data_IF_843816081174
#
_entry.id   IF_843816081174
#
_cell.length_a   1.000
_cell.length_b   1.000
_cell.length_c   1.000
_cell.angle_alpha   90.00
_cell.angle_beta   90.00
_cell.angle_gamma   90.00
#
_symmetry.space_group_name_H-M   'P 1'
#
loop_
_entity.id
_entity.type
_entity.pdbx_description
1 polymer ?
#
# COMPACT_ATOMS: atom_id res chain seq x y z
N UNK A 1 8.03 -43.17 -10.14
CA UNK A 1 9.04 -42.22 -11.05
C UNK A 1 8.48 -41.62 -12.89
N UNK A 2 7.45 -40.52 -11.87
CA UNK A 2 7.08 -39.68 -13.52
C UNK A 2 8.15 -39.16 -14.49
N UNK A 3 8.32 -39.68 -15.81
CA UNK A 3 8.84 -39.11 -16.51
C UNK A 3 7.86 -38.60 -17.36
N UNK A 4 8.03 -36.93 -16.75
CA UNK A 4 7.50 -35.63 -17.27
C UNK A 4 8.19 -35.72 -18.37
N UNK A 5 7.94 -34.88 -19.56
CA UNK A 5 8.62 -34.89 -20.46
C UNK A 5 9.19 -33.41 -20.75
N UNK A 6 10.71 -33.44 -21.09
CA UNK A 6 11.71 -32.23 -20.11
C UNK A 6 10.75 -30.90 -20.74
N UNK A 7 9.87 -30.45 -21.73
CA UNK A 7 9.41 -29.25 -22.43
C UNK A 7 7.58 -29.05 -21.17
N UNK A 8 7.42 -30.50 -20.59
CA UNK A 8 6.70 -30.15 -19.61
C UNK A 8 7.33 -29.44 -18.06
N UNK A 9 8.80 -29.92 -18.02
CA UNK A 9 9.30 -29.86 -16.65
C UNK A 9 9.93 -27.68 -16.84
N UNK A 10 10.44 -27.65 -18.28
CA UNK A 10 10.90 -26.40 -18.73
C UNK A 10 9.51 -25.38 -18.70
N UNK A 11 8.22 -25.73 -18.91
CA UNK A 11 6.94 -24.98 -18.75
C UNK A 11 6.50 -24.39 -17.07
N UNK A 12 6.74 -25.02 -16.64
CA UNK A 12 6.80 -25.40 -15.26
C UNK A 12 7.48 -24.83 -14.58
N UNK A 13 9.06 -24.64 -14.83
CA UNK A 13 10.19 -23.49 -14.41
C UNK A 13 9.68 -22.27 -14.68
N UNK A 14 9.42 -21.79 -15.83
CA UNK A 14 8.93 -20.71 -16.60
C UNK A 14 7.60 -19.94 -15.61
N UNK A 15 6.86 -21.09 -15.18
CA UNK A 15 5.63 -20.47 -14.43
C UNK A 15 5.86 -20.12 -13.05
N UNK A 16 6.94 -21.08 -12.50
CA UNK A 16 7.11 -20.46 -11.30
C UNK A 16 8.09 -19.53 -10.98
N UNK A 17 8.92 -19.41 -12.39
CA UNK A 17 9.65 -18.16 -11.93
C UNK A 17 9.10 -16.46 -12.24
N UNK A 18 7.79 -17.25 -13.12
CA UNK A 18 7.07 -15.69 -13.25
C UNK A 18 6.01 -15.44 -11.78
N UNK A 19 5.73 -16.24 -11.69
CA UNK A 19 4.86 -16.44 -10.32
C UNK A 19 5.90 -15.40 -9.24
N UNK A 20 6.90 -16.14 -8.83
CA UNK A 20 8.15 -15.56 -7.84
C UNK A 20 8.06 -14.47 -8.55
N UNK A 21 8.16 -13.52 -9.62
CA UNK A 21 8.82 -12.19 -10.08
C UNK A 21 7.59 -11.25 -9.79
N UNK A 22 6.62 -12.14 -9.89
CA UNK A 22 5.05 -11.19 -9.43
C UNK A 22 4.93 -10.73 -8.09
N UNK A 23 5.05 -11.63 -7.29
CA UNK A 23 5.26 -12.00 -5.91
C UNK A 23 6.07 -10.83 -5.64
N UNK A 24 7.34 -10.92 -5.75
CA UNK A 24 8.31 -10.04 -5.10
C UNK A 24 7.95 -8.22 -5.93
N UNK A 25 7.68 -8.30 -7.21
CA UNK A 25 7.36 -7.21 -7.86
C UNK A 25 5.86 -6.39 -7.20
N UNK A 26 5.25 -7.08 -6.62
CA UNK A 26 3.89 -6.65 -5.69
C UNK A 26 4.48 -6.49 -4.12
N UNK A 27 5.40 -6.81 -3.94
CA UNK A 27 6.08 -6.82 -2.49
C UNK A 27 6.65 -5.67 -2.65
N UNK A 28 7.36 -5.21 -3.59
CA UNK A 28 8.46 -3.79 -3.79
C UNK A 28 7.38 -2.99 -3.94
N UNK A 29 6.31 -2.62 -5.35
CA UNK A 29 5.64 -1.67 -4.88
C UNK A 29 4.81 -1.20 -3.75
N UNK A 30 4.37 -2.62 -2.78
CA UNK A 30 3.50 -2.24 -1.52
C UNK A 30 4.70 -1.82 -0.60
N UNK A 31 5.77 -2.36 -0.29
CA UNK A 31 7.11 -1.55 0.36
C UNK A 31 6.91 -0.45 0.05
N UNK A 32 7.20 0.14 -1.10
CA UNK A 32 7.28 1.50 -1.05
C UNK A 32 6.01 2.35 -1.02
N UNK A 33 4.89 2.00 -1.63
CA UNK A 33 3.64 3.02 -1.50
C UNK A 33 2.74 2.70 -0.33
N UNK A 34 3.14 1.72 0.95
CA UNK A 34 2.55 1.48 2.58
C UNK A 34 3.09 2.72 3.17
N UNK A 35 4.20 2.90 3.34
CA UNK A 35 4.80 4.08 3.89
C UNK A 35 4.23 5.88 3.30
N UNK A 36 4.48 5.63 1.68
CA UNK A 36 3.93 7.10 1.69
C UNK A 36 2.50 7.09 1.68
N UNK A 37 1.62 5.85 1.56
CA UNK A 37 0.74 6.84 1.83
C UNK A 37 -0.12 6.95 3.84
N UNK A 38 0.35 5.85 4.24
CA UNK A 38 0.81 6.38 5.99
C UNK A 38 0.81 7.64 6.08
N UNK A 39 1.99 7.82 5.32
CA UNK A 39 2.88 9.19 6.12
C UNK A 39 2.05 10.54 5.60
N UNK A 40 1.68 10.69 4.51
CA UNK A 40 0.78 11.07 4.19
C UNK A 40 -0.49 11.56 4.91
N UNK A 41 -1.28 10.23 4.96
CA UNK A 41 -2.41 10.20 5.75
C UNK A 41 -2.38 10.62 6.91
N UNK A 42 -1.10 10.38 7.80
CA UNK A 42 -0.97 10.73 9.02
C UNK A 42 -0.91 12.13 9.52
N UNK A 43 0.19 12.92 8.11
CA UNK A 43 0.66 14.17 8.31
C UNK A 43 -1.12 14.60 7.71
N UNK A 44 -1.54 14.74 7.01
CA UNK A 44 -2.91 15.20 7.13
C UNK A 44 -4.23 15.31 7.68
N UNK A 45 -3.98 14.15 8.54
CA UNK A 45 -4.67 13.84 9.60
C UNK A 45 -4.43 14.47 10.72
N UNK A 46 -3.20 14.58 11.17
CA UNK A 46 -2.37 15.40 12.31
C UNK A 46 -2.81 17.11 11.72
N UNK A 47 -2.63 17.48 10.58
CA UNK A 47 -3.24 18.87 10.72
C UNK A 47 -4.42 19.55 11.26
N UNK A 48 -5.53 18.41 10.34
CA UNK A 48 -6.88 18.55 10.74
C UNK A 48 -7.39 18.45 12.12
N UNK A 49 -6.60 17.29 12.84
CA UNK A 49 -6.52 17.90 14.06
C UNK A 49 -6.15 18.95 15.10
N UNK A 50 -4.63 19.22 14.36
CA UNK A 50 -4.46 20.45 15.12
C UNK A 50 -4.94 21.40 15.34
N UNK A 51 -5.43 21.94 14.03
CA UNK A 51 -6.29 23.30 13.55
C UNK A 51 -7.48 22.76 14.09
N UNK A 52 -8.30 21.54 14.07
CA UNK A 52 -9.38 21.71 15.23
C UNK A 52 -9.29 21.68 16.96
N UNK A 53 -8.15 21.85 17.13
CA UNK A 53 -7.80 22.22 18.72
C UNK A 53 -7.29 23.73 18.94
N UNK A 54 -6.72 24.36 18.12
CA UNK A 54 -6.69 26.19 17.90
C UNK A 54 -8.10 27.06 18.31
N UNK A 55 -7.86 27.60 19.32
CA UNK A 55 -9.01 28.29 19.35
C UNK A 55 -8.19 29.90 18.81
N UNK A 56 -8.79 30.22 17.90
CA UNK A 56 -7.65 31.02 17.00
C UNK A 56 -8.94 32.29 16.97
N UNK A 57 -8.32 33.83 17.05
CA UNK A 57 -9.26 34.94 16.33
C UNK A 57 -9.79 34.34 15.28
N UNK A 58 -11.29 35.20 15.16
CA UNK A 58 -12.07 34.89 13.88
C UNK A 58 -11.33 35.08 12.29
N UNK A 59 -10.47 35.84 12.26
CA UNK A 59 -9.93 35.82 11.01
C UNK A 59 -9.35 34.58 10.68
N UNK A 60 -8.26 34.35 11.70
CA UNK A 60 -7.70 32.97 11.54
C UNK A 60 -8.45 31.30 11.59
N UNK A 61 -9.56 31.64 12.20
CA UNK A 61 -10.30 30.35 12.15
C UNK A 61 -10.97 30.59 10.59
N UNK A 62 -11.28 31.43 10.40
CA UNK A 62 -11.95 31.38 8.67
C UNK A 62 -10.63 30.85 7.91
N UNK A 63 -9.56 31.56 7.58
CA UNK A 63 -8.10 31.46 7.00
C UNK A 63 -7.88 29.20 6.81
N UNK A 64 -8.27 28.66 8.28
CA UNK A 64 -7.84 27.17 8.69
C UNK A 64 -9.21 26.87 8.34
N UNK A 65 -10.32 26.79 8.20
CA UNK A 65 -11.52 26.23 7.07
C UNK A 65 -11.30 25.81 6.03
N UNK A 66 -10.10 26.60 5.09
CA UNK A 66 -9.74 26.26 4.08
C UNK A 66 -9.33 24.85 3.61
N UNK A 67 -8.79 24.39 4.87
CA UNK A 67 -8.02 23.20 5.18
C UNK A 67 -9.14 21.76 4.50
N UNK A 68 -8.63 21.14 3.41
CA UNK A 68 -9.55 20.54 3.23
C UNK A 68 -9.78 18.80 4.13
N UNK A 69 -10.95 18.36 4.38
CA UNK A 69 -11.53 17.01 4.51
C UNK A 69 -11.37 15.80 3.81
N UNK A 70 -11.43 16.21 2.43
CA UNK A 70 -11.62 15.53 1.45
C UNK A 70 -11.43 16.10 0.01
N UNK A 71 -10.64 15.23 -0.69
CA UNK A 71 -10.20 16.05 -2.07
C UNK A 71 -10.82 14.46 -2.90
N UNK A 72 -11.33 15.28 -3.74
CA UNK A 72 -11.92 14.62 -4.88
C UNK A 72 -10.78 14.77 -6.32
N UNK A 73 -10.46 13.41 -6.26
CA UNK A 73 -9.34 13.32 -7.59
C UNK A 73 -10.02 12.32 -8.12
N UNK A 74 -10.26 13.06 -9.95
CA UNK A 74 -11.39 12.36 -10.69
C UNK A 74 -12.50 11.71 -10.04
N UNK A 75 -12.83 10.08 -9.80
CA UNK A 75 -13.72 9.32 -9.19
C UNK A 75 -13.35 9.24 -7.98
N UNK A 76 -12.45 9.34 -7.87
CA UNK A 76 -11.97 8.72 -6.14
C UNK A 76 -11.68 9.81 -4.89
N UNK A 77 -12.98 9.75 -4.17
CA UNK A 77 -12.59 10.53 -2.57
C UNK A 77 -11.47 10.52 -2.30
N UNK A 78 -10.48 10.79 -1.59
CA UNK A 78 -9.39 11.02 -1.04
C UNK A 78 -9.29 11.70 0.17
N UNK A 79 -9.28 10.84 1.19
CA UNK A 79 -9.38 11.02 3.00
C UNK A 79 -8.46 10.58 3.50
N UNK A 80 -7.78 11.15 4.89
CA UNK A 80 -7.23 11.25 5.72
C UNK A 80 -7.09 9.55 5.90
N UNK A 81 -8.30 9.08 6.37
CA UNK A 81 -8.50 7.94 7.28
C UNK A 81 -8.63 6.74 5.56
N UNK A 82 -8.69 7.25 4.41
CA UNK A 82 -8.44 6.34 3.38
C UNK A 82 -7.25 6.14 3.12
N UNK A 83 -6.22 7.15 3.08
CA UNK A 83 -4.81 6.91 2.66
C UNK A 83 -4.11 6.14 3.81
N UNK A 84 -4.58 6.26 5.14
CA UNK A 84 -3.61 5.16 6.10
C UNK A 84 -4.61 3.84 5.93
N UNK A 85 -5.76 3.43 6.02
CA UNK A 85 -6.32 2.38 5.60
C UNK A 85 -5.08 1.82 4.50
N UNK A 86 -5.57 2.18 3.29
CA UNK A 86 -4.98 1.71 2.14
C UNK A 86 -3.58 1.73 2.31
N UNK A 87 -2.61 2.04 3.20
CA UNK A 87 -1.17 2.16 3.53
C UNK A 87 -1.03 0.92 4.42
N UNK A 88 -1.76 0.81 5.56
CA UNK A 88 -1.92 -0.26 6.89
C UNK A 88 -2.48 -1.69 5.33
N UNK A 89 -2.93 -1.90 4.51
CA UNK A 89 -3.82 -2.85 3.85
C UNK A 89 -2.54 -3.25 3.14
N UNK A 90 -1.55 -2.52 2.23
CA UNK A 90 -0.45 -3.04 2.12
C UNK A 90 0.66 -3.17 2.54
N UNK A 91 0.80 -2.36 3.44
CA UNK A 91 1.44 -3.39 4.41
C UNK A 91 1.25 -4.91 4.80
N UNK A 92 -0.20 -5.49 5.05
CA UNK A 92 -0.85 -6.36 5.26
C UNK A 92 -0.12 -7.56 3.73
N UNK A 93 -0.37 -6.88 2.17
CA UNK A 93 -0.05 -7.40 0.95
C UNK A 93 1.65 -7.73 1.22
N UNK A 94 2.37 -6.53 1.84
CA UNK A 94 3.97 -6.93 2.24
C UNK A 94 4.26 -8.03 2.86
N UNK A 95 3.58 -8.28 3.91
CA UNK A 95 3.65 -9.63 4.95
C UNK A 95 3.14 -10.87 4.24
N UNK A 96 2.13 -10.43 3.25
CA UNK A 96 1.94 -11.85 2.86
C UNK A 96 2.91 -12.53 1.61
N UNK A 97 3.03 -11.20 0.77
CA UNK A 97 4.44 -11.93 -0.03
C UNK A 97 5.68 -12.55 0.53
N UNK A 98 5.83 -11.60 1.84
CA UNK A 98 7.06 -12.02 2.38
C UNK A 98 6.52 -13.99 2.98
N UNK A 99 5.31 -14.13 3.37
CA UNK A 99 5.25 -15.63 4.15
C UNK A 99 5.61 -16.41 2.08
N UNK A 100 4.47 -15.80 1.18
CA UNK A 100 4.47 -17.15 0.11
C UNK A 100 6.13 -17.32 -0.67
N UNK A 101 6.96 -15.97 -0.63
CA UNK A 101 8.21 -15.66 -0.97
C UNK A 101 9.23 -17.23 -0.02
N UNK A 102 8.69 -17.10 1.50
CA UNK A 102 9.39 -18.17 2.39
C UNK A 102 8.86 -19.44 2.18
N UNK A 103 7.69 -19.52 1.57
CA UNK A 103 7.57 -20.86 1.15
C UNK A 103 7.72 -21.49 -0.17
N UNK A 104 7.79 -20.48 -0.92
CA UNK A 104 8.24 -20.87 -2.09
C UNK A 104 9.88 -21.14 -2.39
N UNK A 105 10.40 -20.39 -1.42
CA UNK A 105 11.88 -20.82 -1.24
C UNK A 105 12.25 -21.75 -0.57
N UNK A 106 11.36 -22.81 0.08
CA UNK A 106 11.50 -24.18 0.88
C UNK A 106 11.11 -25.14 0.30
N UNK A 107 10.42 -25.09 -1.35
CA UNK A 107 9.65 -25.38 -2.04
C UNK A 107 10.47 -25.84 -3.27
N UNK A 108 11.75 -25.35 -3.34
CA UNK A 108 12.88 -25.02 -4.54
C UNK A 108 14.00 -25.50 -3.92
#
# INVERSE_FOLDING_TARGET
>A
MAHGSPALRGLAVVAKALASFAVTFIELLAELLAPLLLFVGALWWGALRLVGQISAEPELQAMLHVLPTQLQLGAYDLTPAGLIRQGLLLLAVVAACRTVNRLLAREL
#
